data_IF_322645712218
#
_entry.id   IF_322645712218
#
_cell.length_a   1.000
_cell.length_b   1.000
_cell.length_c   1.000
_cell.angle_alpha   90.00
_cell.angle_beta   90.00
_cell.angle_gamma   90.00
#
_symmetry.space_group_name_H-M   'P 1'
#
loop_
_entity.id
_entity.type
_entity.pdbx_description
1 polymer ?
#
# COMPACT_ATOMS: atom_id res chain seq x y z
N UNK A 1 -4.01 -15.75 -10.44
CA UNK A 1 -4.43 -14.76 -10.00
C UNK A 1 -5.42 -14.67 -9.06
N UNK A 2 -5.37 -13.75 -7.52
CA UNK A 2 -5.99 -13.95 -6.53
C UNK A 2 -7.15 -12.74 -7.32
N UNK A 3 -8.39 -12.77 -6.85
CA UNK A 3 -9.60 -11.91 -7.29
C UNK A 3 -9.49 -11.33 -5.61
N UNK A 4 -9.57 -10.39 -5.26
CA UNK A 4 -10.11 -9.32 -3.88
C UNK A 4 -10.99 -8.34 -4.03
N UNK A 5 -11.97 -7.95 -3.73
CA UNK A 5 -12.94 -7.37 -4.06
C UNK A 5 -12.98 -6.61 -2.77
N UNK A 6 -12.69 -5.29 -3.48
CA UNK A 6 -12.70 -3.68 -2.33
C UNK A 6 -14.15 -2.89 -2.60
N UNK A 7 -14.50 -2.88 -1.60
CA UNK A 7 -15.72 -1.79 -1.69
C UNK A 7 -14.84 -0.30 -1.34
N UNK A 8 -15.32 0.42 -2.06
CA UNK A 8 -15.58 2.34 -2.53
C UNK A 8 -16.60 2.64 -2.63
N UNK A 9 -16.74 3.76 -2.08
CA UNK A 9 -17.72 4.75 -2.42
C UNK A 9 -17.94 5.08 -3.70
N UNK A 10 -18.74 5.53 -4.21
CA UNK A 10 -19.64 5.84 -5.70
C UNK A 10 -18.74 7.36 -6.20
N UNK A 11 -18.84 7.96 -5.24
CA UNK A 11 -17.59 9.30 -5.33
C UNK A 11 -16.53 9.25 -5.61
N UNK A 12 -15.70 8.12 -5.31
CA UNK A 12 -14.25 7.52 -5.22
C UNK A 12 -14.57 7.09 -6.27
N UNK A 13 -15.15 6.05 -6.77
CA UNK A 13 -15.35 5.21 -8.53
C UNK A 13 -15.35 6.40 -9.02
N UNK A 14 -16.15 7.24 -9.33
CA UNK A 14 -16.26 8.28 -10.26
C UNK A 14 -15.22 9.49 -10.56
N UNK A 15 -14.25 9.85 -9.78
CA UNK A 15 -13.08 10.25 -9.61
C UNK A 15 -11.98 9.31 -10.02
N UNK A 16 -12.02 7.97 -9.94
CA UNK A 16 -10.86 7.06 -11.02
C UNK A 16 -11.23 6.81 -11.83
N UNK A 17 -12.57 6.93 -12.29
CA UNK A 17 -13.22 6.89 -13.58
C UNK A 17 -12.45 8.44 -14.70
N UNK A 18 -12.32 9.20 -13.95
CA UNK A 18 -12.12 11.10 -14.75
C UNK A 18 -10.35 11.09 -14.63
N UNK A 19 -10.09 10.23 -14.05
CA UNK A 19 -8.49 10.35 -13.83
C UNK A 19 -7.69 9.22 -14.45
N UNK A 20 -8.45 8.03 -15.01
CA UNK A 20 -7.60 7.06 -15.99
C UNK A 20 -7.49 7.84 -17.39
N UNK A 21 -6.56 7.67 -18.56
CA UNK A 21 -6.56 7.77 -19.56
C UNK A 21 -7.64 7.45 -20.61
N UNK A 22 -8.25 7.17 -21.71
CA UNK A 22 -9.28 7.15 -22.27
C UNK A 22 -9.27 5.29 -22.78
N UNK A 23 -8.26 5.27 -22.97
CA UNK A 23 -8.28 3.50 -23.46
C UNK A 23 -7.82 2.78 -22.20
N UNK A 24 -7.18 3.54 -21.25
CA UNK A 24 -6.81 2.60 -19.78
C UNK A 24 -8.03 2.24 -19.18
N UNK A 25 -7.72 1.11 -18.51
CA UNK A 25 -8.38 0.42 -17.37
C UNK A 25 -8.33 0.77 -16.35
N UNK A 26 -9.02 0.73 -15.50
CA UNK A 26 -9.24 0.81 -13.74
C UNK A 26 -7.70 -0.04 -13.38
N UNK A 27 -7.34 -0.98 -13.41
CA UNK A 27 -5.89 -1.93 -13.25
C UNK A 27 -5.43 -1.77 -13.58
N UNK A 28 -4.94 -0.92 -14.95
CA UNK A 28 -3.59 -0.10 -15.28
C UNK A 28 -3.53 1.12 -14.95
N UNK A 29 -4.44 2.01 -14.48
CA UNK A 29 -4.49 3.46 -13.74
C UNK A 29 -4.06 3.31 -12.52
N UNK A 30 -4.63 2.02 -11.43
CA UNK A 30 -4.12 1.26 -10.32
C UNK A 30 -2.46 1.20 -10.01
N UNK A 31 -2.40 0.00 -11.21
CA UNK A 31 -0.58 -0.12 -11.41
C UNK A 31 0.26 1.12 -11.56
N UNK A 32 -0.30 2.26 -12.33
CA UNK A 32 0.31 3.42 -12.82
C UNK A 32 0.25 4.07 -11.44
N UNK A 33 -0.40 4.61 -10.55
CA UNK A 33 -1.31 5.16 -9.49
C UNK A 33 -0.27 5.07 -8.56
N UNK A 34 -0.04 3.50 -8.22
CA UNK A 34 1.00 2.85 -6.78
C UNK A 34 2.32 2.48 -7.44
N UNK A 35 2.86 3.46 -8.78
CA UNK A 35 4.35 2.94 -9.27
C UNK A 35 4.60 1.53 -9.19
N UNK A 36 3.46 0.71 -9.70
CA UNK A 36 3.74 -0.74 -9.63
C UNK A 36 4.27 -1.04 -11.04
N UNK A 37 5.20 -0.41 -11.42
CA UNK A 37 6.05 -1.15 -12.72
C UNK A 37 6.26 -2.69 -12.22
N UNK A 38 5.86 -3.45 -13.47
CA UNK A 38 6.99 -5.09 -13.22
C UNK A 38 7.81 -4.81 -13.38
N UNK A 39 8.78 -4.45 -12.11
CA UNK A 39 9.80 -4.75 -11.25
C UNK A 39 9.80 -5.97 -11.29
N UNK A 40 10.19 -6.59 -13.03
CA UNK A 40 11.08 -8.06 -12.42
C UNK A 40 12.12 -7.64 -11.73
N UNK A 41 12.75 -8.40 -10.30
CA UNK A 41 13.70 -8.38 -9.32
C UNK A 41 14.02 -6.95 -8.49
N UNK A 42 13.76 -6.88 -7.49
CA UNK A 42 14.29 -7.74 -6.70
C UNK A 42 13.94 -7.24 -5.03
N UNK A 43 12.88 -7.71 -4.86
CA UNK A 43 12.07 -7.83 -3.38
C UNK A 43 13.56 -7.58 -2.62
N UNK A 44 14.68 -8.38 -2.43
CA UNK A 44 15.90 -8.55 -1.92
C UNK A 44 16.96 -7.44 -1.65
N UNK A 45 16.57 -5.81 -2.76
CA UNK A 45 17.35 -5.04 -2.54
C UNK A 45 16.35 -3.90 -1.41
N UNK A 46 15.44 -4.18 -1.18
CA UNK A 46 14.63 -3.81 -0.53
C UNK A 46 15.03 -3.94 0.80
N UNK A 47 14.77 -5.31 1.20
CA UNK A 47 15.19 -6.17 2.21
C UNK A 47 16.80 -5.66 2.79
N UNK A 48 17.34 -5.42 1.91
CA UNK A 48 18.92 -5.31 2.18
C UNK A 48 18.70 -3.89 3.06
N UNK A 49 18.36 -2.66 2.21
CA UNK A 49 18.19 -1.50 2.77
C UNK A 49 17.26 -1.51 4.54
N UNK A 50 16.65 -2.43 4.66
CA UNK A 50 16.28 -2.03 5.56
C UNK A 50 17.38 -3.25 7.06
N UNK A 51 17.75 -4.19 6.36
CA UNK A 51 19.07 -4.77 6.60
C UNK A 51 20.35 -3.85 7.83
N UNK A 52 20.03 -2.95 6.98
CA UNK A 52 22.04 -2.14 7.20
C UNK A 52 20.77 -0.59 7.70
N UNK A 53 19.73 -0.77 8.32
CA UNK A 53 19.07 0.37 8.96
C UNK A 53 19.72 0.19 10.81
N UNK A 54 20.16 1.49 11.54
CA UNK A 54 20.34 1.61 12.59
C UNK A 54 19.55 0.60 13.37
N UNK A 55 19.74 -0.16 14.57
CA UNK A 55 18.58 -0.69 15.67
C UNK A 55 17.82 0.37 16.01
N UNK A 56 18.36 1.62 16.53
CA UNK A 56 17.26 2.36 16.89
C UNK A 56 15.79 2.99 15.97
N UNK A 57 15.82 2.47 14.18
CA UNK A 57 14.68 2.43 13.70
C UNK A 57 13.96 1.56 14.00
N UNK A 58 14.36 0.47 14.05
CA UNK A 58 13.22 -0.43 14.38
C UNK A 58 13.08 -0.72 15.70
N UNK A 59 13.58 0.06 16.75
CA UNK A 59 12.41 0.29 18.09
C UNK A 59 11.42 1.45 18.07
N UNK A 60 11.74 2.18 17.28
CA UNK A 60 10.82 3.44 16.78
C UNK A 60 9.40 3.16 16.12
N UNK A 61 9.56 1.88 15.11
CA UNK A 61 8.52 0.82 14.12
C UNK A 61 7.91 0.27 15.04
N UNK A 62 8.48 -0.38 16.05
CA UNK A 62 8.27 -1.28 16.85
C UNK A 62 7.22 -0.14 17.61
N UNK A 63 7.50 0.51 18.74
CA UNK A 63 6.47 1.60 19.04
C UNK A 63 5.24 1.78 18.56
N UNK A 64 5.63 2.32 17.56
CA UNK A 64 4.65 2.97 16.66
C UNK A 64 3.38 1.69 16.21
N UNK A 65 3.82 0.99 15.73
CA UNK A 65 2.75 -0.50 15.82
C UNK A 65 2.52 -0.75 16.68
N UNK A 66 2.60 -1.05 17.91
CA UNK A 66 2.12 -1.27 18.89
C UNK A 66 1.08 -0.61 19.06
N UNK A 67 1.68 1.18 19.31
CA UNK A 67 0.10 2.22 19.45
C UNK A 67 -0.74 1.81 18.30
N UNK A 68 -0.46 1.87 17.09
CA UNK A 68 -1.60 1.69 16.54
C UNK A 68 -2.59 0.27 16.47
N UNK A 69 -1.68 -0.86 16.95
CA UNK A 69 -2.51 -1.96 17.27
C UNK A 69 -3.69 -1.86 18.87
N UNK A 70 -2.76 -0.57 19.39
CA UNK A 70 -3.97 -0.34 20.73
C UNK A 70 -4.80 0.33 20.16
N UNK A 71 -4.81 1.17 19.60
CA UNK A 71 -5.66 2.47 19.18
C UNK A 71 -6.59 1.69 18.56
N UNK A 72 -6.33 0.79 17.63
CA UNK A 72 -7.45 0.01 16.74
C UNK A 72 -8.36 -1.11 18.12
N UNK A 73 -7.09 -1.99 18.68
CA UNK A 73 -8.03 -2.60 19.73
C UNK A 73 -9.02 -1.98 20.36
N UNK A 74 -8.96 -0.71 20.95
CA UNK A 74 -9.55 0.44 21.74
C UNK A 74 -10.84 0.70 20.98
N UNK A 75 -10.61 0.84 19.61
CA UNK A 75 -11.73 1.59 18.90
C UNK A 75 -12.69 0.41 18.58
N UNK A 76 -12.86 -1.25 18.74
CA UNK A 76 -13.16 -1.86 18.35
C UNK A 76 -13.42 -3.15 19.41
N UNK A 77 -13.16 -2.49 20.68
CA UNK A 77 -13.95 -2.83 22.16
C UNK A 77 -14.85 -2.35 22.40
#
# INVERSE_FOLDING_TARGET
MTLKTIKISERIYKKLLDSKKDEESITEFLERLLDIKEQSKDINKSFGIWKDLPTEYFEIIESDIKEIREGINQRFS
#
